data_IF_852551799237
#
_entry.id   IF_852551799237
#
_cell.length_a   1.000
_cell.length_b   1.000
_cell.length_c   1.000
_cell.angle_alpha   90.00
_cell.angle_beta   90.00
_cell.angle_gamma   90.00
#
_symmetry.space_group_name_H-M   'P 1'
#
loop_
_entity.id
_entity.type
_entity.pdbx_description
1 polymer ?
#
# COMPACT_ATOMS: atom_id res chain seq x y z
N UNK A 1 4.56 4.76 4.03
CA UNK A 1 3.07 5.63 3.97
C UNK A 1 3.15 7.46 4.36
N UNK A 2 3.68 7.08 5.52
CA UNK A 2 3.22 8.56 6.28
C UNK A 2 4.31 10.08 4.93
N UNK A 3 5.15 9.64 4.01
CA UNK A 3 5.74 10.67 3.36
C UNK A 3 4.73 10.91 2.10
N UNK A 4 4.22 9.41 1.57
CA UNK A 4 2.84 10.12 0.41
C UNK A 4 1.82 10.62 1.25
N UNK A 5 1.16 10.18 2.50
CA UNK A 5 0.10 10.78 3.10
C UNK A 5 0.43 12.04 2.98
N UNK A 6 1.53 13.15 3.61
CA UNK A 6 1.57 14.07 3.67
C UNK A 6 1.52 15.33 2.21
N UNK A 7 1.62 14.34 1.32
CA UNK A 7 1.64 15.14 -0.04
C UNK A 7 0.04 15.19 -1.01
N UNK A 8 -1.20 14.39 0.24
CA UNK A 8 -2.63 14.15 0.10
C UNK A 8 -3.24 15.66 0.31
N UNK A 9 -3.70 16.55 -0.31
CA UNK A 9 -4.98 17.04 -0.35
C UNK A 9 -6.22 16.80 0.57
N UNK A 10 -6.86 17.50 1.17
CA UNK A 10 -8.30 17.43 2.17
C UNK A 10 -8.79 16.06 0.37
N UNK A 11 -9.81 15.18 1.43
CA UNK A 11 -10.73 14.36 0.56
C UNK A 11 -9.30 13.23 -0.41
N UNK A 12 -8.32 13.76 -0.75
CA UNK A 12 -7.19 12.75 -1.10
C UNK A 12 -7.08 11.73 -1.06
N UNK A 13 -6.54 10.59 -2.68
CA UNK A 13 -6.33 9.40 -2.18
C UNK A 13 -5.30 9.02 -2.36
N UNK A 14 -4.68 7.91 -2.21
CA UNK A 14 -3.78 6.98 -1.86
C UNK A 14 -4.07 5.74 -1.97
N UNK A 15 -3.30 5.13 -3.77
CA UNK A 15 -3.24 3.45 -3.66
C UNK A 15 -2.02 3.25 -3.54
N UNK A 16 -1.96 2.09 -2.61
CA UNK A 16 -0.58 1.00 -2.34
C UNK A 16 -1.31 -0.27 -2.98
N UNK A 17 -0.09 -0.58 -3.60
CA UNK A 17 -0.10 -2.27 -4.40
C UNK A 17 1.46 -2.60 -4.28
N UNK A 18 1.05 -3.90 -3.77
CA UNK A 18 2.24 -5.00 -3.64
C UNK A 18 1.63 -6.28 -3.32
N UNK A 19 2.19 -7.34 -2.73
CA UNK A 19 1.88 -8.97 -2.78
C UNK A 19 1.60 -9.00 -1.45
N UNK A 20 0.49 -10.23 -1.02
CA UNK A 20 0.12 -10.79 0.16
C UNK A 20 0.88 -11.40 0.38
N UNK A 21 1.13 -11.77 1.58
CA UNK A 21 2.65 -12.74 2.23
C UNK A 21 2.31 -13.86 1.26
N UNK A 22 3.16 -14.19 1.35
CA UNK A 22 3.62 -15.54 0.66
C UNK A 22 5.50 -16.25 1.24
N UNK A 23 5.49 -17.44 0.58
CA UNK A 23 6.73 -18.48 1.27
C UNK A 23 8.20 -18.04 -0.18
N UNK A 24 7.83 -17.39 -1.25
CA UNK A 24 8.72 -17.41 -2.21
C UNK A 24 9.96 -16.46 -2.25
N UNK A 25 10.93 -17.97 -1.73
CA UNK A 25 12.09 -17.27 -1.02
C UNK A 25 13.21 -17.35 -2.00
N UNK A 26 13.16 -17.69 -3.24
CA UNK A 26 13.73 -17.29 -4.71
C UNK A 26 13.55 -15.88 -5.03
N UNK A 27 12.59 -14.98 -4.66
CA UNK A 27 12.60 -13.50 -5.24
C UNK A 27 13.56 -12.34 -3.65
N UNK A 28 14.14 -13.14 -2.87
CA UNK A 28 14.34 -12.70 -1.98
C UNK A 28 15.94 -12.86 -2.46
N UNK A 29 16.32 -13.86 -3.38
CA UNK A 29 17.81 -13.74 -3.26
C UNK A 29 17.53 -13.89 -5.25
N UNK A 30 17.39 -13.09 -5.58
CA UNK A 30 16.91 -12.89 -7.18
C UNK A 30 16.62 -11.70 -7.57
N UNK A 31 15.64 -11.00 -6.76
CA UNK A 31 15.02 -10.10 -7.09
C UNK A 31 14.98 -8.98 -5.83
N UNK A 32 16.16 -9.57 -5.00
CA UNK A 32 15.94 -8.42 -3.97
C UNK A 32 14.74 -8.10 -2.99
N UNK A 33 13.95 -8.75 -3.20
CA UNK A 33 12.52 -9.18 -2.52
C UNK A 33 12.71 -9.08 -0.78
N UNK A 34 13.55 -8.22 -0.10
CA UNK A 34 13.44 -7.69 1.08
C UNK A 34 12.30 -8.31 2.27
N UNK A 35 11.12 -7.93 1.97
CA UNK A 35 10.03 -8.68 2.71
C UNK A 35 8.80 -9.29 1.71
N UNK A 36 8.48 -10.23 2.31
CA UNK A 36 7.88 -11.55 1.54
C UNK A 36 6.07 -11.05 1.38
N UNK A 37 6.17 -9.62 0.96
CA UNK A 37 4.28 -8.97 1.14
C UNK A 37 3.96 -8.85 2.35
N UNK A 38 2.61 -8.45 2.42
CA UNK A 38 2.08 -7.38 3.85
C UNK A 38 1.12 -8.15 3.82
N UNK A 39 0.38 -8.62 5.54
CA UNK A 39 -0.69 -8.16 5.71
C UNK A 39 -1.55 -7.51 5.81
N UNK A 40 -3.18 -7.31 5.64
CA UNK A 40 -3.70 -5.96 4.98
C UNK A 40 -3.94 -5.27 6.63
N UNK A 41 -3.70 -6.05 7.23
CA UNK A 41 -3.19 -4.53 9.29
C UNK A 41 -1.91 -3.98 9.42
N UNK A 42 -1.20 -4.90 8.51
CA UNK A 42 0.11 -3.93 8.51
C UNK A 42 0.32 -2.86 8.04
N UNK A 43 -0.30 -2.65 7.16
CA UNK A 43 -0.78 -1.65 5.84
C UNK A 43 -1.86 -1.27 6.17
N UNK A 44 -3.13 -1.27 7.16
CA UNK A 44 -3.70 -0.50 7.72
C UNK A 44 -3.15 0.22 9.10
N UNK A 45 -2.62 -0.39 9.19
CA UNK A 45 -1.83 0.21 10.64
C UNK A 45 -0.83 1.45 10.07
N UNK A 46 -0.46 1.20 9.02
CA UNK A 46 0.73 2.10 8.25
C UNK A 46 -0.15 3.71 7.62
N UNK A 47 -1.59 3.39 7.00
CA UNK A 47 -2.44 4.16 7.06
C UNK A 47 -2.66 5.25 8.21
N UNK A 48 -3.14 4.48 9.12
CA UNK A 48 -3.97 5.15 10.28
C UNK A 48 -2.71 6.12 10.92
N UNK A 49 -1.37 5.11 11.28
CA UNK A 49 -0.33 6.18 11.64
C UNK A 49 -0.19 7.16 10.59
N UNK A 50 -0.44 7.27 9.30
CA UNK A 50 -0.29 8.10 8.70
C UNK A 50 -1.75 9.35 8.95
N UNK A 51 -2.50 9.37 9.37
CA UNK A 51 -3.39 10.46 9.68
C UNK A 51 -4.62 9.76 8.38
N UNK A 52 -4.01 8.05 7.62
CA UNK A 52 -5.28 8.29 6.80
C UNK A 52 -6.32 7.14 7.14
N UNK A 53 -7.61 7.21 6.28
CA UNK A 53 -8.29 6.19 6.37
C UNK A 53 -8.43 5.29 5.13
N UNK A 54 -8.22 3.86 5.41
CA UNK A 54 -8.60 2.62 4.72
C UNK A 54 -9.94 2.33 4.02
N UNK A 55 -10.34 3.11 3.01
CA UNK A 55 -11.48 2.92 2.25
C UNK A 55 -11.63 1.68 1.69
N UNK A 56 -10.79 0.91 1.43
CA UNK A 56 -10.87 -0.24 0.79
C UNK A 56 -10.10 -1.33 0.33
N UNK A 57 -9.94 -2.35 0.27
CA UNK A 57 -8.85 -3.56 0.19
C UNK A 57 -9.66 -4.02 -0.95
N UNK A 58 -8.49 -4.64 -2.42
CA UNK A 58 -8.73 -5.34 -3.23
C UNK A 58 -7.80 -6.73 -3.20
N UNK A 59 -8.44 -7.75 -3.80
CA UNK A 59 -7.15 -8.64 -3.69
C UNK A 59 -7.00 -10.08 -5.35
N UNK A 60 -6.35 -9.74 -5.76
CA UNK A 60 -6.19 -9.89 -7.07
C UNK A 60 -5.36 -10.79 -7.09
N UNK A 61 -6.43 -12.30 -7.36
CA UNK A 61 -5.54 -13.83 -7.59
C UNK A 61 -4.93 -14.07 -8.78
N UNK A 62 -3.84 -14.71 -8.67
CA UNK A 62 -3.22 -15.45 -9.95
C UNK A 62 -4.41 -16.28 -10.90
N UNK A 63 -4.43 -16.31 -11.98
CA UNK A 63 -5.24 -17.01 -12.70
C UNK A 63 -4.49 -18.62 -12.47
N UNK A 64 -5.75 -19.50 -12.51
CA UNK A 64 -5.75 -21.04 -12.16
C UNK A 64 -4.66 -21.51 -13.21
N UNK A 65 -3.91 -22.56 -12.79
CA UNK A 65 -2.27 -23.32 -13.38
C UNK A 65 -1.33 -22.83 -14.09
N UNK A 66 -1.35 -21.17 -13.19
CA UNK A 66 0.23 -20.44 -12.90
C UNK A 66 0.68 -20.87 -11.72
N UNK A 67 1.80 -21.75 -12.28
CA UNK A 67 3.20 -22.07 -10.56
C UNK A 67 3.63 -20.65 -10.28
N UNK A 68 4.18 -20.63 -8.50
CA UNK A 68 5.19 -19.61 -8.60
C UNK A 68 4.50 -18.43 -8.48
N UNK A 69 2.99 -18.21 -8.69
CA UNK A 69 2.31 -16.95 -9.06
C UNK A 69 2.15 -16.43 -7.32
N UNK A 70 2.01 -14.54 -7.74
CA UNK A 70 1.79 -13.72 -6.33
C UNK A 70 0.24 -13.15 -6.88
N UNK A 71 -0.34 -13.08 -5.30
CA UNK A 71 -1.29 -12.67 -5.27
C UNK A 71 -0.81 -11.30 -4.64
N UNK A 72 -1.85 -10.36 -5.71
CA UNK A 72 -1.28 -8.90 -5.55
C UNK A 72 -2.65 -8.24 -4.44
N UNK A 73 -2.47 -7.80 -3.72
CA UNK A 73 -3.05 -6.54 -3.19
C UNK A 73 -3.10 -5.10 -3.31
N UNK A 74 -4.47 -4.50 -3.22
CA UNK A 74 -4.58 -3.06 -3.47
C UNK A 74 -5.32 -2.60 -2.55
N UNK A 75 -4.64 -1.83 -1.81
CA UNK A 75 -4.73 -0.69 -0.67
C UNK A 75 -5.86 0.88 -1.19
N UNK A 76 -6.66 1.11 -0.74
CA UNK A 76 -7.43 2.54 -1.08
C UNK A 76 -7.65 3.44 0.07
N UNK A 77 -6.38 4.05 0.34
CA UNK A 77 -6.49 5.01 1.70
C UNK A 77 -7.06 6.47 1.03
N UNK A 78 -7.74 7.18 2.24
CA UNK A 78 -8.52 8.67 1.98
C UNK A 78 -7.20 9.21 2.68
N UNK A 79 -6.83 10.85 2.54
CA UNK A 79 -7.06 11.68 3.69
C UNK A 79 -7.98 12.05 4.32
N UNK A 80 -8.50 12.59 5.24
CA UNK A 80 -9.64 13.45 5.75
C UNK A 80 -10.05 14.53 5.06
N UNK A 81 -11.09 15.58 5.00
CA UNK A 81 -11.47 16.33 4.70
C UNK A 81 -10.59 17.10 5.78
N UNK A 82 -10.12 17.15 7.27
CA UNK A 82 -9.43 17.79 8.02
C UNK A 82 -7.87 17.85 7.81
N UNK A 83 -7.29 17.16 6.31
CA UNK A 83 -6.16 16.99 6.93
C UNK A 83 -4.91 18.28 6.38
N UNK A 84 -4.16 18.94 7.40
CA UNK A 84 -3.57 20.10 7.01
C UNK A 84 -2.98 20.33 5.89
N UNK A 85 -3.43 21.33 4.71
CA UNK A 85 -2.36 21.18 3.42
C UNK A 85 -0.82 21.52 3.59
N UNK A 86 0.03 20.96 3.15
CA UNK A 86 1.22 21.51 2.53
C UNK A 86 1.17 23.23 2.10
N UNK A 87 1.59 23.71 2.55
CA UNK A 87 1.99 25.29 1.68
C UNK A 87 3.10 24.75 0.96
N UNK A 88 2.63 25.29 -0.63
CA UNK A 88 3.46 25.20 -1.94
C UNK A 88 4.60 26.57 -1.30
N UNK A 89 5.83 25.44 -1.69
CA UNK A 89 7.17 26.54 -1.36
C UNK A 89 6.89 27.27 -3.04
N UNK A 90 6.35 28.50 -2.58
CA UNK A 90 6.83 29.14 -4.02
C UNK A 90 8.03 29.87 -4.36
N UNK A 91 8.64 29.41 -5.39
CA UNK A 91 10.50 29.50 -5.91
C UNK A 91 10.71 31.07 -6.17
#
# INVERSE_FOLDING_TARGET
>A
VIEAGRLLKPGGRLIISDFAPHEFEFLRAEHAHRRLGFPDEEVAGWCVSAGLELEKTETLSPRPGVKESLTVKIWLARAPETVRRLKKRTA
#
